data_IF_061362280400
#
_entry.id   IF_061362280400
#
_cell.length_a   1.000
_cell.length_b   1.000
_cell.length_c   1.000
_cell.angle_alpha   90.00
_cell.angle_beta   90.00
_cell.angle_gamma   90.00
#
_symmetry.space_group_name_H-M   'P 1'
#
loop_
_entity.id
_entity.type
_entity.pdbx_description
1 polymer ?
#
# COMPACT_ATOMS: atom_id res chain seq x y z
N UNK A 1 -35.26 -21.95 -37.16
CA UNK A 1 -34.73 -21.44 -36.12
C UNK A 1 -33.45 -21.26 -35.93
N UNK A 2 -32.70 -19.83 -36.63
CA UNK A 2 -31.16 -19.53 -36.93
C UNK A 2 -30.65 -19.07 -35.45
N UNK A 3 -29.52 -19.92 -34.84
CA UNK A 3 -29.62 -19.27 -33.35
C UNK A 3 -28.53 -18.25 -34.06
N UNK A 4 -28.45 -17.54 -33.53
CA UNK A 4 -27.80 -16.09 -33.60
C UNK A 4 -26.72 -15.54 -33.17
N UNK A 5 -25.50 -16.55 -33.09
CA UNK A 5 -24.14 -16.71 -32.51
C UNK A 5 -23.84 -15.79 -32.05
N UNK A 6 -23.74 -14.41 -33.13
CA UNK A 6 -23.36 -13.19 -33.34
C UNK A 6 -23.59 -12.02 -32.33
N UNK A 7 -25.10 -12.88 -31.52
CA UNK A 7 -25.75 -12.19 -30.38
C UNK A 7 -25.30 -12.82 -28.74
N UNK A 8 -25.09 -13.93 -29.38
CA UNK A 8 -24.27 -14.50 -28.52
C UNK A 8 -22.88 -14.28 -27.92
N UNK A 9 -22.28 -14.12 -28.88
CA UNK A 9 -20.58 -13.51 -28.94
C UNK A 9 -20.55 -12.10 -28.24
N UNK A 10 -21.63 -11.05 -28.90
CA UNK A 10 -21.18 -9.80 -28.24
C UNK A 10 -22.00 -10.06 -26.91
N UNK A 11 -22.79 -10.72 -26.40
CA UNK A 11 -23.38 -10.60 -24.91
C UNK A 11 -21.94 -11.64 -24.37
N UNK A 12 -21.36 -12.60 -25.10
CA UNK A 12 -19.85 -13.37 -23.98
C UNK A 12 -18.86 -12.08 -23.82
N UNK A 13 -18.42 -11.23 -25.12
CA UNK A 13 -17.09 -10.11 -25.33
C UNK A 13 -17.71 -9.12 -24.12
N UNK A 14 -19.26 -8.62 -23.82
CA UNK A 14 -19.54 -7.68 -22.88
C UNK A 14 -19.52 -8.20 -21.92
N UNK A 15 -19.47 -9.35 -21.60
CA UNK A 15 -19.53 -10.16 -19.76
C UNK A 15 -18.18 -10.26 -19.68
N UNK A 16 -17.07 -10.44 -20.70
CA UNK A 16 -16.03 -10.81 -20.65
C UNK A 16 -14.84 -9.17 -20.06
N UNK A 17 -15.46 -7.97 -21.49
CA UNK A 17 -15.23 -6.84 -20.33
C UNK A 17 -15.90 -6.50 -19.00
N UNK A 18 -16.92 -6.67 -18.86
CA UNK A 18 -17.28 -6.43 -17.45
C UNK A 18 -16.59 -7.44 -16.37
N UNK A 19 -16.15 -8.37 -16.71
CA UNK A 19 -15.19 -9.18 -15.90
C UNK A 19 -13.72 -8.69 -15.64
N UNK A 20 -12.94 -7.87 -16.79
CA UNK A 20 -12.27 -7.53 -16.66
C UNK A 20 -11.68 -6.00 -16.25
N UNK A 21 -13.23 -5.52 -16.20
CA UNK A 21 -13.33 -3.77 -15.64
C UNK A 21 -13.05 -3.93 -13.70
N UNK A 22 -11.85 -3.94 -13.60
CA UNK A 22 -11.16 -3.63 -12.46
C UNK A 22 -11.38 -2.23 -11.94
N UNK A 23 -11.68 -2.31 -10.46
CA UNK A 23 -12.07 -0.89 -9.89
C UNK A 23 -12.08 0.22 -10.78
N UNK A 24 -14.00 0.33 -11.05
CA UNK A 24 -14.54 1.57 -11.77
C UNK A 24 -13.27 2.02 -12.73
N UNK A 25 -12.46 1.52 -13.97
CA UNK A 25 -12.54 1.63 -14.83
C UNK A 25 -10.75 2.27 -14.88
N UNK A 26 -9.94 2.04 -13.67
CA UNK A 26 -8.85 1.56 -13.41
C UNK A 26 -7.69 0.43 -13.96
N UNK A 27 -6.80 0.78 -14.43
CA UNK A 27 -5.81 -0.25 -15.49
C UNK A 27 -4.85 -0.33 -14.46
N UNK A 28 -4.71 -1.63 -13.83
CA UNK A 28 -3.31 -2.68 -12.92
C UNK A 28 -2.08 -1.83 -13.71
N UNK A 29 -0.99 -1.33 -13.25
CA UNK A 29 0.35 -1.06 -13.87
C UNK A 29 0.33 0.26 -14.31
N UNK A 30 -0.45 0.53 -14.85
CA UNK A 30 -0.79 2.44 -15.37
C UNK A 30 -1.40 3.39 -14.16
N UNK A 31 -2.64 3.35 -13.46
CA UNK A 31 -3.44 3.99 -12.30
C UNK A 31 -2.73 3.53 -11.11
N UNK A 32 -2.20 2.38 -11.06
CA UNK A 32 -1.93 2.32 -9.95
C UNK A 32 -0.88 1.00 -9.57
N UNK A 33 -0.29 0.91 -8.59
CA UNK A 33 1.10 -0.27 -8.51
C UNK A 33 -0.01 -2.01 -8.47
N UNK A 34 0.58 -2.56 -9.22
CA UNK A 34 -0.26 -4.34 -8.82
C UNK A 34 1.05 -5.22 -9.06
N UNK A 35 1.91 -5.02 -8.17
CA UNK A 35 3.08 -5.79 -7.43
C UNK A 35 2.49 -6.97 -7.03
N UNK A 36 2.71 -8.44 -7.07
CA UNK A 36 2.39 -9.74 -6.35
C UNK A 36 3.15 -9.60 -5.14
N UNK A 37 4.03 -9.35 -5.32
CA UNK A 37 4.98 -9.62 -4.41
C UNK A 37 6.12 -8.15 -3.66
N UNK A 38 6.32 -8.77 -2.61
CA UNK A 38 7.45 -7.52 -2.33
C UNK A 38 8.67 -7.79 -2.85
N UNK A 39 8.76 -6.63 -4.00
CA UNK A 39 10.08 -6.80 -4.69
C UNK A 39 11.72 -6.95 -3.51
N UNK A 40 12.41 -7.83 -4.36
CA UNK A 40 13.88 -7.70 -3.57
C UNK A 40 14.65 -6.67 -4.40
N UNK A 41 15.44 -6.27 -3.21
CA UNK A 41 16.67 -5.25 -3.50
C UNK A 41 15.78 -3.27 -2.93
N UNK A 42 14.55 -3.16 -2.60
CA UNK A 42 14.53 -1.41 -2.04
C UNK A 42 15.32 -1.29 -1.18
N UNK A 43 15.36 -0.05 -1.44
CA UNK A 43 16.39 0.97 -1.00
C UNK A 43 16.19 1.15 0.91
N UNK A 44 14.90 1.10 1.01
CA UNK A 44 14.43 1.64 2.43
C UNK A 44 14.96 0.73 3.52
N UNK A 45 15.62 1.19 4.50
CA UNK A 45 15.94 0.50 5.90
C UNK A 45 15.56 1.05 7.09
N UNK A 46 15.08 0.74 8.13
CA UNK A 46 14.54 0.91 9.54
C UNK A 46 15.96 1.31 10.43
N UNK A 47 17.23 1.53 9.87
CA UNK A 47 18.31 1.98 10.29
C UNK A 47 18.60 3.22 10.84
N UNK A 48 17.60 4.66 10.55
CA UNK A 48 17.57 5.68 10.74
C UNK A 48 15.86 6.18 11.32
N UNK A 49 15.46 5.03 11.54
CA UNK A 49 14.13 5.07 12.18
C UNK A 49 13.56 5.11 13.08
N UNK A 50 12.26 5.40 13.92
CA UNK A 50 12.11 5.23 15.12
C UNK A 50 11.12 3.87 14.67
N UNK A 51 11.05 2.73 15.73
CA UNK A 51 10.23 1.94 15.42
C UNK A 51 8.31 2.70 15.13
N UNK A 52 8.16 1.52 14.03
CA UNK A 52 6.39 2.60 13.42
C UNK A 52 6.48 1.75 11.95
N UNK A 53 5.71 2.55 11.33
CA UNK A 53 4.69 1.98 9.88
C UNK A 53 5.44 3.39 8.86
N UNK A 54 6.42 2.86 7.83
CA UNK A 54 6.83 3.48 6.80
C UNK A 54 6.16 2.70 5.45
N UNK A 55 5.75 3.70 4.64
CA UNK A 55 5.57 3.53 3.26
C UNK A 55 6.54 3.39 2.44
N UNK A 56 6.58 2.97 1.24
CA UNK A 56 8.18 2.82 0.72
C UNK A 56 7.31 3.47 -0.71
N UNK A 57 7.91 4.64 -0.72
CA UNK A 57 7.62 5.42 -2.31
C UNK A 57 8.40 4.67 -3.71
N UNK A 58 9.22 4.03 -3.36
CA UNK A 58 10.30 3.04 -4.52
C UNK A 58 9.20 2.26 -5.68
N UNK A 59 8.14 1.65 -4.63
CA UNK A 59 6.99 0.87 -5.38
C UNK A 59 5.67 1.74 -5.40
N UNK A 60 5.84 2.38 -5.46
CA UNK A 60 4.61 3.79 -5.15
C UNK A 60 3.49 3.40 -4.32
N UNK A 61 4.36 3.31 -3.29
CA UNK A 61 3.44 2.98 -1.81
C UNK A 61 2.75 1.62 -1.74
N UNK A 62 2.67 0.72 -2.43
CA UNK A 62 2.07 -0.55 -2.87
C UNK A 62 2.47 -1.21 -1.55
N UNK A 63 3.92 -0.70 -1.39
CA UNK A 63 4.83 -2.14 0.01
C UNK A 63 5.26 -0.49 0.89
N UNK A 64 4.52 -1.09 1.79
CA UNK A 64 5.12 -0.79 3.55
C UNK A 64 5.80 -1.54 4.29
N UNK A 65 6.87 -0.65 5.21
CA UNK A 65 7.54 -1.29 6.25
C UNK A 65 7.51 -1.45 7.35
N UNK A 66 7.70 -2.37 8.44
CA UNK A 66 7.16 -2.16 9.81
C UNK A 66 8.70 -2.49 10.67
N UNK A 67 9.03 -1.28 11.05
CA UNK A 67 10.25 -1.38 11.97
C UNK A 67 9.93 -1.50 13.28
N UNK A 68 10.57 -2.58 13.87
CA UNK A 68 10.09 -3.07 15.28
C UNK A 68 11.83 -3.30 16.21
N UNK A 69 12.07 -2.87 17.54
CA UNK A 69 12.59 -2.67 17.76
C UNK A 69 13.38 -3.89 17.99
N UNK A 70 15.11 -4.17 17.84
CA UNK A 70 15.70 -5.51 18.17
C UNK A 70 16.66 -4.73 19.00
N UNK A 71 17.49 -6.14 19.12
CA UNK A 71 18.71 -5.79 20.16
C UNK A 71 19.70 -5.14 19.69
N UNK A 72 19.78 -3.45 19.56
CA UNK A 72 21.06 -2.69 18.79
C UNK A 72 20.33 -2.31 17.40
N UNK A 73 19.53 -2.69 16.64
CA UNK A 73 19.05 -2.22 15.89
C UNK A 73 17.74 -2.91 15.37
N UNK A 74 16.84 -2.08 14.75
CA UNK A 74 15.48 -1.92 14.11
C UNK A 74 15.66 -3.76 13.36
N UNK A 75 14.42 -3.84 13.60
CA UNK A 75 14.34 -5.17 12.24
C UNK A 75 13.36 -4.63 11.53
N UNK A 76 13.52 -5.11 9.91
CA UNK A 76 12.06 -4.51 8.95
C UNK A 76 11.51 -5.72 8.53
N UNK A 77 10.18 -5.79 8.59
CA UNK A 77 9.48 -6.67 7.49
C UNK A 77 8.34 -5.81 6.57
N UNK A 78 8.90 -6.23 5.77
CA UNK A 78 7.61 -5.60 4.58
C UNK A 78 6.64 -6.11 4.37
N UNK A 79 5.12 -5.46 3.78
CA UNK A 79 4.36 -5.82 3.57
C UNK A 79 3.42 -5.17 2.46
N UNK A 80 2.77 -6.06 1.58
CA UNK A 80 1.70 -5.81 0.52
C UNK A 80 0.96 -5.31 0.84
N UNK A 81 0.13 -4.08 -0.05
CA UNK A 81 -1.16 -3.57 -0.06
C UNK A 81 -1.70 -4.51 -1.30
N UNK A 82 -2.96 -5.03 -0.97
CA UNK A 82 -3.76 -5.40 -1.90
C UNK A 82 -4.13 -4.14 -3.38
N UNK A 83 -4.46 -5.37 -4.02
CA UNK A 83 -4.57 -4.74 -5.72
C UNK A 83 -5.63 -3.50 -5.46
N UNK A 84 -5.04 -2.29 -6.25
CA UNK A 84 -6.02 -0.94 -6.10
C UNK A 84 -5.71 -0.14 -4.54
N UNK A 85 -4.92 -0.63 -3.73
CA UNK A 85 -4.87 0.44 -2.92
C UNK A 85 -3.09 0.34 -2.37
N UNK A 86 -2.75 1.20 -1.81
CA UNK A 86 -1.73 1.70 -1.86
C UNK A 86 -1.37 2.22 0.01
N UNK A 87 -0.27 2.12 0.35
CA UNK A 87 -0.45 2.56 1.91
C UNK A 87 -0.24 3.81 2.05
N UNK A 88 -0.98 4.54 2.72
CA UNK A 88 -1.77 5.88 3.53
C UNK A 88 -0.74 6.47 4.67
N UNK A 89 0.32 6.79 4.76
CA UNK A 89 1.34 6.84 5.63
C UNK A 89 0.78 7.79 6.48
N UNK A 90 -0.32 8.49 6.38
CA UNK A 90 -1.15 9.72 7.37
C UNK A 90 -2.15 8.96 8.31
N UNK A 91 -2.74 7.84 7.78
CA UNK A 91 -3.75 7.21 8.56
C UNK A 91 -2.78 5.47 9.06
N UNK A 92 -1.80 4.92 8.74
CA UNK A 92 -1.28 3.87 8.45
C UNK A 92 -2.23 2.54 8.37
N UNK A 93 -2.94 2.62 7.42
CA UNK A 93 -3.68 1.74 6.34
C UNK A 93 -3.22 1.70 4.97
N UNK A 94 -3.66 0.32 4.29
CA UNK A 94 -3.84 0.23 2.87
C UNK A 94 -4.99 1.46 2.56
N UNK A 95 -5.26 2.47 1.91
CA UNK A 95 -6.52 3.16 1.64
C UNK A 95 -6.13 3.10 -0.41
N UNK A 96 -7.25 3.30 -0.75
CA UNK A 96 -7.35 3.44 -2.05
C UNK A 96 -6.39 4.34 -2.83
N UNK A 97 -5.83 4.34 -3.96
CA UNK A 97 -4.52 4.48 -4.24
C UNK A 97 -4.76 6.32 -4.72
N UNK A 98 -5.95 6.16 -5.50
CA UNK A 98 -6.49 7.94 -5.50
C UNK A 98 -6.72 8.68 -4.57
N UNK A 99 -6.38 8.05 -3.25
CA UNK A 99 -6.68 9.35 -2.10
C UNK A 99 -5.18 9.40 -1.11
N UNK A 100 -3.93 8.89 -1.71
CA UNK A 100 -2.77 8.42 -1.46
C UNK A 100 -2.24 9.28 -2.37
N UNK A 101 -1.23 10.41 -2.02
CA UNK A 101 -0.17 11.58 -2.58
C UNK A 101 0.87 10.79 -1.99
N UNK A 102 1.41 9.73 -2.54
CA UNK A 102 2.42 8.81 -2.10
C UNK A 102 3.31 9.30 -2.16
N UNK A 103 4.66 10.34 -3.20
CA UNK A 103 5.64 11.00 -3.11
C UNK A 103 5.87 11.65 -1.91
N UNK A 104 4.56 12.52 -1.42
CA UNK A 104 4.69 12.89 -0.23
C UNK A 104 4.61 12.42 1.05
N UNK A 105 4.43 11.07 1.25
CA UNK A 105 4.59 10.19 2.22
C UNK A 105 5.50 10.10 2.93
N UNK A 106 6.76 10.25 2.63
CA UNK A 106 8.05 10.39 3.26
C UNK A 106 7.76 11.51 4.27
N UNK A 107 7.09 12.77 4.11
CA UNK A 107 7.04 14.10 5.04
C UNK A 107 5.73 13.49 6.22
N UNK A 108 4.94 12.38 6.25
CA UNK A 108 4.28 12.39 7.57
C UNK A 108 5.08 11.32 8.41
N UNK A 109 6.08 10.99 7.75
CA UNK A 109 6.94 9.77 8.93
C UNK A 109 7.02 9.82 10.44
N UNK A 110 6.90 11.30 10.96
CA UNK A 110 6.79 11.33 11.85
C UNK A 110 5.27 11.57 12.53
N UNK A 111 4.66 10.63 12.19
CA UNK A 111 3.44 10.30 13.00
C UNK A 111 3.28 9.45 13.37
N UNK A 112 4.20 8.47 13.31
CA UNK A 112 4.86 7.16 14.14
C UNK A 112 5.50 7.72 15.36
N UNK A 113 5.64 9.08 15.74
CA UNK A 113 5.65 9.39 17.18
C UNK A 113 4.40 9.24 17.93
N UNK A 114 3.14 9.27 17.71
CA UNK A 114 2.05 8.80 18.04
C UNK A 114 2.10 7.52 18.76
N UNK A 115 2.86 6.75 18.08
CA UNK A 115 2.71 5.27 18.65
C UNK A 115 3.57 5.41 20.63
N UNK A 116 4.20 6.65 20.41
CA UNK A 116 4.82 6.42 22.09
C UNK A 116 4.50 7.40 22.71
N UNK A 117 2.87 8.03 22.93
CA UNK A 117 2.25 8.95 23.65
C UNK A 117 1.08 8.46 23.89
N UNK A 118 0.75 8.53 25.57
CA UNK A 118 -0.10 8.26 26.09
C UNK A 118 -1.40 9.32 25.23
N UNK A 119 -2.51 9.15 25.86
CA UNK A 119 -3.77 10.21 25.34
C UNK A 119 -3.86 11.54 25.67
N UNK A 120 -2.80 11.95 26.81
CA UNK A 120 -2.47 12.86 27.24
C UNK A 120 -1.10 13.39 26.32
N UNK A 121 -0.73 12.74 25.67
CA UNK A 121 -0.09 13.51 24.70
C UNK A 121 1.80 12.75 25.66
N UNK A 122 1.71 12.55 26.42
CA UNK A 122 3.17 11.76 27.41
C UNK A 122 3.66 10.78 27.03
N UNK A 123 5.38 10.76 26.54
CA UNK A 123 5.87 9.17 26.17
C UNK A 123 5.46 8.32 27.17
N UNK A 124 4.81 6.96 26.39
CA UNK A 124 4.98 5.88 27.13
C UNK A 124 6.48 5.35 27.79
N UNK A 125 6.22 4.76 29.12
CA UNK A 125 7.91 4.47 29.57
C UNK A 125 8.19 3.20 29.01
N UNK A 126 9.35 3.24 28.56
CA UNK A 126 10.07 2.00 28.43
C UNK A 126 9.90 1.39 26.86
N UNK A 127 9.42 2.89 26.07
CA UNK A 127 8.96 2.69 24.36
C UNK A 127 10.10 3.47 23.55
N UNK A 128 11.39 3.88 24.04
CA UNK A 128 11.90 4.68 23.77
C UNK A 128 13.22 3.76 22.99
#
# INVERSE_FOLDING_TARGET
MRLNYIGLIAVILNLIDLSLASLEGYIPGEDYPDLQEVPKGLSFRCDDKIPGYYADPETNCQVWHWCVPSNGRNLMYSFLCTAGTVFNQKTRVCDWFYNVDCPTSQSYYGINEDLYKDEAGNYIAGKK
#
